data_IF_809402263178
#
_entry.id   IF_809402263178
#
_cell.length_a   1.000
_cell.length_b   1.000
_cell.length_c   1.000
_cell.angle_alpha   90.00
_cell.angle_beta   90.00
_cell.angle_gamma   90.00
#
_symmetry.space_group_name_H-M   'P 1'
#
loop_
_entity.id
_entity.type
_entity.pdbx_description
1 polymer ?
#
# COMPACT_ATOMS: atom_id res chain seq x y z
N UNK A 1 26.99 20.48 9.39
CA UNK A 1 25.05 20.41 9.57
C UNK A 1 24.80 20.08 10.70
N UNK A 2 23.63 21.08 11.20
CA UNK A 2 22.97 21.21 12.39
C UNK A 2 21.33 20.86 12.22
N UNK A 3 20.83 20.31 11.11
CA UNK A 3 19.98 19.73 11.10
C UNK A 3 19.74 18.87 10.15
N UNK A 4 19.83 17.73 10.29
CA UNK A 4 19.63 16.46 9.56
C UNK A 4 18.33 15.81 9.50
N UNK A 5 18.07 15.03 8.32
CA UNK A 5 16.73 14.04 8.32
C UNK A 5 16.68 13.29 8.95
N UNK A 6 17.00 13.46 10.43
CA UNK A 6 17.09 11.96 11.09
C UNK A 6 16.34 12.22 12.70
N UNK A 7 15.72 11.30 13.10
CA UNK A 7 14.41 11.47 14.34
C UNK A 7 13.63 10.62 14.18
N UNK A 8 12.91 11.00 15.02
CA UNK A 8 12.43 9.94 16.39
C UNK A 8 10.75 10.37 15.75
N UNK A 9 9.71 9.26 16.03
CA UNK A 9 8.08 9.53 15.79
C UNK A 9 7.88 10.48 16.69
N UNK A 10 8.50 10.52 18.14
CA UNK A 10 7.90 11.61 18.87
C UNK A 10 8.51 12.79 18.99
N UNK A 11 8.96 13.41 17.75
CA UNK A 11 9.90 14.43 17.62
C UNK A 11 11.26 15.05 18.02
N UNK A 12 11.59 13.62 18.84
CA UNK A 12 13.05 14.23 18.54
C UNK A 12 14.14 13.99 17.92
N UNK A 13 15.00 15.21 17.68
CA UNK A 13 15.91 15.55 16.16
C UNK A 13 17.24 14.21 16.95
N UNK A 14 17.86 14.26 15.61
CA UNK A 14 18.91 13.85 15.55
C UNK A 14 18.97 12.02 15.54
N UNK A 15 19.59 11.00 15.69
CA UNK A 15 20.11 9.80 15.63
C UNK A 15 19.56 8.66 17.00
N UNK A 16 19.25 7.61 16.37
CA UNK A 16 18.32 7.13 17.28
C UNK A 16 18.69 6.64 18.67
N UNK A 17 19.75 7.32 19.04
CA UNK A 17 20.52 7.02 20.16
C UNK A 17 20.89 8.41 21.09
N UNK A 18 19.84 9.70 20.43
CA UNK A 18 19.98 10.65 20.84
C UNK A 18 19.21 11.02 22.37
N UNK A 19 19.51 11.70 23.05
CA UNK A 19 18.62 12.12 24.32
C UNK A 19 17.39 12.75 23.99
N UNK A 20 16.74 13.02 24.42
CA UNK A 20 15.50 13.59 24.92
C UNK A 20 15.67 14.98 24.96
N UNK A 21 16.10 16.21 23.79
CA UNK A 21 17.05 17.12 23.61
C UNK A 21 16.17 18.35 22.90
N UNK A 22 15.95 18.08 22.02
CA UNK A 22 15.23 19.24 20.49
C UNK A 22 14.10 18.26 19.50
N UNK A 23 13.12 18.77 19.95
CA UNK A 23 11.53 18.42 19.70
C UNK A 23 11.69 19.39 18.06
N UNK A 24 12.07 18.61 17.08
CA UNK A 24 12.56 18.86 15.53
C UNK A 24 12.27 17.54 15.07
N UNK A 25 11.68 18.34 13.69
CA UNK A 25 11.39 17.23 12.84
C UNK A 25 10.92 18.01 11.53
N UNK A 26 11.83 17.99 10.27
CA UNK A 26 11.97 18.62 9.17
C UNK A 26 10.59 18.06 8.29
N UNK A 27 10.05 19.03 7.81
CA UNK A 27 9.06 18.84 7.01
C UNK A 27 8.77 17.62 5.93
N UNK A 28 10.24 17.55 5.18
CA UNK A 28 10.53 16.75 4.43
C UNK A 28 10.40 15.55 4.63
N UNK A 29 10.14 15.07 6.00
CA UNK A 29 9.75 13.43 6.72
C UNK A 29 8.95 13.46 6.86
N UNK A 30 8.03 14.49 7.26
CA UNK A 30 6.67 14.04 7.50
C UNK A 30 6.01 13.58 5.94
N UNK A 31 5.89 14.66 5.07
CA UNK A 31 5.41 14.94 3.69
C UNK A 31 6.43 13.74 3.02
N UNK A 32 7.54 13.19 2.79
CA UNK A 32 7.91 11.57 2.09
C UNK A 32 7.08 10.39 2.75
N UNK A 33 7.17 10.42 4.16
CA UNK A 33 6.57 9.51 4.79
C UNK A 33 5.37 8.98 4.80
N UNK A 34 4.22 10.03 4.76
CA UNK A 34 2.88 10.76 4.59
C UNK A 34 2.35 10.45 2.92
N UNK A 35 3.09 10.44 2.01
CA UNK A 35 3.09 10.46 0.45
C UNK A 35 3.23 8.99 0.07
N UNK A 36 4.23 8.65 0.85
CA UNK A 36 4.63 7.05 0.44
C UNK A 36 3.57 6.26 1.12
N UNK A 37 2.89 6.48 2.10
CA UNK A 37 2.17 5.42 2.81
C UNK A 37 0.64 5.75 1.95
N UNK A 38 0.47 7.06 1.98
CA UNK A 38 -1.06 7.29 0.57
C UNK A 38 -1.17 6.74 -0.70
N UNK A 39 0.27 6.93 -1.25
CA UNK A 39 0.56 6.58 -2.36
C UNK A 39 0.69 5.01 -2.40
N UNK A 40 1.24 4.22 -1.95
CA UNK A 40 0.96 2.75 -1.17
C UNK A 40 -0.43 2.59 -1.69
N UNK A 41 -1.12 3.16 -0.50
CA UNK A 41 -2.92 2.82 -0.38
C UNK A 41 -3.70 2.65 -1.85
N UNK A 42 -3.13 4.12 -2.05
CA UNK A 42 -3.95 3.97 -3.59
C UNK A 42 -3.66 3.44 -4.53
N UNK A 43 -3.01 2.81 -4.88
CA UNK A 43 -2.32 1.74 -5.78
C UNK A 43 -3.03 0.48 -5.54
N UNK A 44 -2.82 0.03 -4.31
CA UNK A 44 -3.72 -1.32 -3.64
C UNK A 44 -5.23 -1.23 -4.29
N UNK A 45 -5.98 0.20 -3.78
CA UNK A 45 -7.19 0.34 -3.87
C UNK A 45 -7.03 0.23 -5.44
N UNK A 46 -6.55 0.83 -6.12
CA UNK A 46 -6.83 1.31 -7.68
C UNK A 46 -6.48 -0.47 -8.21
N UNK A 47 -6.19 -1.58 -7.95
CA UNK A 47 -5.53 -2.90 -7.88
C UNK A 47 -6.89 -3.57 -7.68
N UNK A 48 -7.30 -3.31 -6.58
CA UNK A 48 -8.48 -3.81 -5.84
C UNK A 48 -9.71 -3.56 -6.79
N UNK A 49 -9.87 -2.14 -7.16
CA UNK A 49 -10.94 -2.26 -7.74
C UNK A 49 -11.21 -2.14 -9.22
N UNK A 50 -9.76 -2.11 -9.83
CA UNK A 50 -9.52 -2.54 -11.43
C UNK A 50 -10.15 -3.85 -11.61
N UNK A 51 -9.39 -4.76 -10.82
CA UNK A 51 -9.87 -5.84 -10.76
C UNK A 51 -11.44 -6.01 -10.67
N UNK A 52 -12.12 -5.72 -9.44
CA UNK A 52 -13.62 -6.09 -9.53
C UNK A 52 -14.23 -5.71 -10.27
N UNK A 53 -14.14 -4.18 -11.21
CA UNK A 53 -14.83 -4.05 -11.80
C UNK A 53 -15.11 -4.65 -13.24
N UNK A 54 -13.69 -5.15 -13.44
CA UNK A 54 -13.44 -6.41 -15.02
C UNK A 54 -14.50 -7.35 -14.29
N UNK A 55 -13.96 -7.78 -13.96
CA UNK A 55 -14.67 -9.38 -12.95
C UNK A 55 -16.16 -9.17 -13.22
N UNK A 56 -17.03 -7.86 -12.36
CA UNK A 56 -17.89 -7.61 -11.92
C UNK A 56 -18.63 -7.52 -13.96
N UNK A 57 -18.12 -7.12 -14.52
CA UNK A 57 -18.25 -6.84 -16.08
C UNK A 57 -18.35 -8.07 -16.54
N UNK A 58 -18.09 -9.21 -15.92
CA UNK A 58 -17.83 -11.03 -16.59
C UNK A 58 -18.94 -11.31 -15.43
N UNK A 59 -19.72 -10.84 -14.82
CA UNK A 59 -20.56 -11.09 -13.77
C UNK A 59 -20.04 -12.39 -13.21
N UNK A 60 -18.80 -13.01 -12.70
CA UNK A 60 -18.93 -13.74 -12.47
C UNK A 60 -18.13 -13.46 -11.02
N UNK A 61 -18.26 -12.03 -10.13
CA UNK A 61 -17.76 -11.68 -9.33
C UNK A 61 -18.23 -12.41 -7.81
N UNK A 62 -19.35 -12.90 -7.92
CA UNK A 62 -20.19 -13.43 -6.65
C UNK A 62 -19.33 -15.04 -6.31
N UNK A 63 -18.72 -15.12 -7.35
CA UNK A 63 -17.77 -16.40 -7.50
C UNK A 63 -18.32 -17.31 -9.34
N UNK A 64 -18.28 -18.65 -9.14
CA UNK A 64 -18.25 -19.39 -9.84
C UNK A 64 -19.75 -20.20 -10.02
N UNK A 65 -20.09 -20.29 -11.50
CA UNK A 65 -21.22 -21.06 -11.74
C UNK A 65 -21.11 -22.72 -11.67
N UNK A 66 -21.91 -23.32 -10.60
CA UNK A 66 -21.52 -24.56 -10.38
C UNK A 66 -21.90 -25.27 -11.68
N UNK A 67 -22.93 -25.06 -12.02
CA UNK A 67 -23.12 -26.25 -13.68
C UNK A 67 -22.29 -25.91 -15.29
N UNK A 68 -21.60 -24.80 -14.83
CA UNK A 68 -20.88 -24.06 -15.96
C UNK A 68 -19.63 -23.63 -15.44
N UNK A 69 -18.45 -24.32 -14.92
CA UNK A 69 -17.33 -24.69 -14.32
C UNK A 69 -16.67 -24.56 -15.22
N UNK A 70 -16.05 -23.32 -15.49
CA UNK A 70 -14.85 -23.44 -17.25
C UNK A 70 -13.47 -24.27 -16.92
N UNK A 71 -13.09 -24.73 -15.94
CA UNK A 71 -11.98 -25.55 -16.36
C UNK A 71 -12.17 -26.91 -16.49
N UNK A 72 -13.63 -27.47 -16.05
CA UNK A 72 -14.21 -28.53 -16.49
C UNK A 72 -14.49 -28.75 -18.24
N UNK A 73 -14.38 -27.71 -18.81
CA UNK A 73 -14.33 -27.57 -20.25
C UNK A 73 -13.03 -27.53 -21.30
N UNK A 74 -12.14 -27.56 -20.37
CA UNK A 74 -11.05 -27.37 -21.01
C UNK A 74 -10.11 -28.54 -21.15
N UNK A 75 -9.66 -28.97 -22.12
CA UNK A 75 -8.30 -30.70 -22.48
C UNK A 75 -7.17 -30.04 -21.41
N UNK A 76 -7.17 -31.20 -20.93
CA UNK A 76 -5.68 -31.53 -19.50
C UNK A 76 -5.08 -31.20 -20.35
N UNK A 77 -3.87 -30.41 -19.39
CA UNK A 77 -2.38 -29.99 -19.72
C UNK A 77 -1.35 -31.54 -20.26
N UNK A 78 -1.80 -32.71 -19.69
CA UNK A 78 -1.10 -33.70 -19.67
C UNK A 78 -1.17 -34.97 -20.98
#
# INVERSE_FOLDING_TARGET
MTHAPLMSLKSIDGITTEINAVNYVPPRSWLATSHLVLGFFLFLSHLWHVGRALIAAWEFEKGIDCDFEPVLSMTPLN
#
